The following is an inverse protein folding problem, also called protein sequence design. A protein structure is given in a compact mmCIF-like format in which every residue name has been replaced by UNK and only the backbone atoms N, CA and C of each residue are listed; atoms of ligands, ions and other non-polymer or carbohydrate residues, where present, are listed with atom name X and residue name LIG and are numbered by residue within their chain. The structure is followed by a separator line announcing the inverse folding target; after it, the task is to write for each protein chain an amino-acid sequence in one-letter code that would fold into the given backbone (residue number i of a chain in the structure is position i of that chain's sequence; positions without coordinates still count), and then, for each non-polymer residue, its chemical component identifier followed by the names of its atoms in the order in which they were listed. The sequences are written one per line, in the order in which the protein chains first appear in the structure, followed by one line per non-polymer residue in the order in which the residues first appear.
data_IF_768741460907
#
_entry.id   IF_768741460907
#
_cell.length_a   1.000
_cell.length_b   1.000
_cell.length_c   1.000
_cell.angle_alpha   90.00
_cell.angle_beta   90.00
_cell.angle_gamma   90.00
#
_symmetry.space_group_name_H-M   'P 1'
#
loop_
_entity.id
_entity.type
_entity.pdbx_description
1 polymer ?
#
# COMPACT_ATOMS: atom_id res chain seq x y z
N UNK A 1 20.07 -12.01 -12.29
CA UNK A 1 19.49 -11.11 -11.30
C UNK A 1 19.37 -10.42 -10.28
N UNK A 2 19.00 -9.32 -10.61
CA UNK A 2 18.66 -7.78 -10.17
C UNK A 2 18.44 -7.60 -8.68
N UNK A 3 19.88 -7.54 -8.12
CA UNK A 3 19.75 -7.43 -6.64
C UNK A 3 18.67 -6.14 -6.55
N UNK A 4 17.58 -6.33 -6.02
CA UNK A 4 16.50 -4.70 -5.48
C UNK A 4 17.24 -4.56 -3.97
N UNK A 5 17.96 -4.03 -4.08
CA UNK A 5 18.10 -3.60 -2.76
C UNK A 5 17.65 -1.97 -2.45
N UNK A 6 16.40 -1.94 -1.79
CA UNK A 6 16.07 -0.70 -1.47
C UNK A 6 16.71 0.18 -0.53
N UNK A 7 16.98 0.96 -0.89
CA UNK A 7 17.81 2.14 0.45
C UNK A 7 17.59 2.78 1.45
N UNK A 8 17.45 2.62 2.46
CA UNK A 8 16.65 3.11 3.49
C UNK A 8 17.46 4.67 4.13
N UNK A 9 16.70 5.45 4.14
CA UNK A 9 17.24 7.01 4.75
C UNK A 9 16.43 7.23 5.69
N UNK A 10 17.16 7.92 6.71
CA UNK A 10 15.70 8.55 7.70
C UNK A 10 15.82 10.24 7.73
N UNK A 11 15.16 10.50 8.05
CA UNK A 11 14.60 12.17 7.98
C UNK A 11 13.84 12.13 9.56
N UNK A 12 14.68 12.61 10.39
CA UNK A 12 14.21 12.61 11.34
C UNK A 12 13.52 11.09 12.18
N UNK A 13 11.95 11.32 11.99
CA UNK A 13 10.77 10.13 12.25
C UNK A 13 10.42 9.42 11.18
N UNK A 14 10.80 9.88 9.85
CA UNK A 14 10.35 9.80 8.47
C UNK A 14 11.56 8.72 7.78
N UNK A 15 11.17 7.56 7.33
CA UNK A 15 11.92 6.56 6.82
C UNK A 15 11.58 7.25 5.37
N UNK A 16 12.46 6.60 4.21
CA UNK A 16 12.68 6.53 3.09
C UNK A 16 12.96 5.82 1.96
N UNK A 17 12.26 4.86 1.38
CA UNK A 17 12.51 3.25 0.29
C UNK A 17 12.55 4.25 -0.27
N UNK A 18 13.75 3.85 -1.07
CA UNK A 18 13.59 4.06 -2.11
C UNK A 18 13.68 2.59 -3.25
N UNK A 19 12.97 2.43 -4.82
CA UNK A 19 13.21 1.60 -5.60
C UNK A 19 13.95 1.16 -6.08
N UNK A 20 15.64 1.76 -6.09
CA UNK A 20 16.55 1.73 -6.53
C UNK A 20 17.71 2.21 -5.47
N UNK A 21 18.90 1.94 -6.37
CA UNK A 21 20.26 3.21 -5.73
C UNK A 21 20.46 4.23 -6.77
N UNK A 22 19.84 5.16 -6.28
CA UNK A 22 19.78 6.49 -6.17
C UNK A 22 19.47 7.68 -5.27
N UNK A 23 20.76 8.66 -5.50
CA UNK A 23 19.66 9.98 -4.83
C UNK A 23 18.51 10.44 -4.37
N UNK A 24 18.14 11.22 -3.45
CA UNK A 24 17.13 11.51 -3.38
C UNK A 24 16.49 12.89 -4.18
N UNK A 25 17.45 13.48 -4.49
CA UNK A 25 17.30 14.84 -5.63
C UNK A 25 17.02 14.18 -7.47
N UNK A 26 16.83 12.69 -7.62
CA UNK A 26 17.07 11.77 -8.88
C UNK A 26 15.62 10.94 -8.67
N UNK A 27 14.77 11.67 -7.39
CA UNK A 27 13.13 11.05 -7.24
C UNK A 27 12.73 11.90 -8.47
N UNK A 28 11.92 11.05 -9.10
CA UNK A 28 10.86 11.33 -10.00
C UNK A 28 9.66 11.48 -9.07
N UNK A 29 9.50 10.61 -8.17
CA UNK A 29 8.05 10.37 -7.14
C UNK A 29 8.03 10.30 -5.82
N UNK A 30 7.55 11.02 -4.81
CA UNK A 30 7.63 10.53 -3.74
C UNK A 30 6.05 10.38 -3.24
N UNK A 31 6.13 8.51 -3.07
CA UNK A 31 4.68 8.24 -2.20
C UNK A 31 4.86 8.38 -0.87
N UNK A 32 3.55 9.15 -0.42
CA UNK A 32 3.15 9.55 0.85
C UNK A 32 2.67 8.50 1.35
N UNK A 33 3.17 7.57 2.82
CA UNK A 33 2.32 7.04 3.56
C UNK A 33 0.78 7.31 4.54
N UNK A 34 0.09 7.30 5.03
CA UNK A 34 -1.19 7.84 5.58
C UNK A 34 -0.54 8.25 7.15
N UNK A 35 0.36 7.93 7.57
CA UNK A 35 1.08 8.48 8.18
C UNK A 35 1.67 10.40 8.22
N UNK A 36 2.33 10.04 7.41
CA UNK A 36 2.73 11.17 6.94
C UNK A 36 1.71 12.38 6.24
N UNK A 37 0.69 11.66 5.65
CA UNK A 37 -0.63 12.24 5.51
C UNK A 37 -0.81 13.24 6.93
N UNK A 38 -1.11 12.66 7.94
CA UNK A 38 -1.65 13.11 9.18
C UNK A 38 -0.99 13.83 10.00
N UNK A 39 0.13 13.62 9.84
CA UNK A 39 1.27 15.09 10.18
C UNK A 39 1.51 16.32 9.48
N UNK A 40 1.00 16.21 7.72
CA UNK A 40 1.37 17.22 7.25
C UNK A 40 -0.04 17.73 7.85
N UNK A 41 -1.07 17.11 7.39
CA UNK A 41 -2.40 18.30 7.63
C UNK A 41 -2.62 18.54 9.81
N UNK A 42 -1.82 17.92 10.41
CA UNK A 42 -1.92 18.27 12.01
C UNK A 42 -0.78 19.73 11.54
N UNK A 43 0.22 19.85 11.17
CA UNK A 43 0.87 20.86 10.94
C UNK A 43 0.06 22.19 10.23
N UNK A 44 -0.42 22.06 9.35
CA UNK A 44 -1.64 22.32 8.36
C UNK A 44 -2.11 23.57 9.25
N UNK A 45 -2.98 22.58 9.80
CA UNK A 45 -4.36 22.92 10.79
C UNK A 45 -4.28 23.45 12.61
N UNK A 46 -3.38 22.90 12.88
CA UNK A 46 -3.10 22.80 14.46
C UNK A 46 -1.99 22.98 14.82
N UNK A 47 -0.64 23.24 13.66
CA UNK A 47 0.71 24.34 13.71
C UNK A 47 1.80 23.24 14.12
N UNK A 48 2.67 23.58 14.36
CA UNK A 48 4.20 22.86 14.94
C UNK A 48 4.09 21.32 16.07
N UNK A 49 3.69 20.15 15.86
CA UNK A 49 4.03 19.38 16.95
C UNK A 49 6.01 19.58 17.22
N UNK A 50 6.28 19.79 18.93
CA UNK A 50 7.73 19.70 18.79
C UNK A 50 8.50 18.96 18.41
N UNK A 51 8.05 16.78 18.73
CA UNK A 51 8.55 15.98 18.32
C UNK A 51 8.60 15.85 16.98
N UNK A 52 7.77 16.43 15.69
CA UNK A 52 8.03 16.10 14.55
C UNK A 52 8.45 17.08 14.19
N UNK A 53 8.51 18.30 14.28
CA UNK A 53 9.16 19.52 13.67
C UNK A 53 10.24 19.53 12.91
N UNK A 54 11.09 19.05 12.85
CA UNK A 54 12.65 18.66 12.61
C UNK A 54 12.31 18.06 11.29
N UNK A 55 11.87 17.08 11.96
CA UNK A 55 12.09 15.94 10.54
C UNK A 55 10.63 15.99 9.32
N UNK A 56 9.55 17.19 9.70
CA UNK A 56 8.39 17.34 9.04
C UNK A 56 9.37 18.48 7.91
N UNK A 57 9.51 19.37 8.76
CA UNK A 57 10.62 20.69 7.59
C UNK A 57 11.74 19.94 6.67
N UNK A 58 12.78 19.37 7.37
CA UNK A 58 13.70 18.68 6.36
C UNK A 58 12.69 17.86 5.03
N UNK A 59 11.82 16.94 5.48
CA UNK A 59 11.29 16.12 4.54
C UNK A 59 10.56 17.38 3.43
N UNK A 60 9.49 18.15 3.58
CA UNK A 60 8.89 18.83 2.88
C UNK A 60 10.43 19.68 2.10
N UNK A 61 11.42 20.25 2.21
CA UNK A 61 12.47 21.08 1.81
C UNK A 61 12.85 19.96 0.93
N UNK A 62 12.98 18.35 1.17
CA UNK A 62 13.25 17.55 0.57
C UNK A 62 12.45 16.98 -0.86
N UNK A 63 11.25 17.60 -0.68
CA UNK A 63 10.26 17.00 -1.79
C UNK A 63 9.95 18.74 -2.25
N UNK A 64 10.53 19.47 -1.94
CA UNK A 64 10.24 21.05 -2.67
C UNK A 64 10.75 21.32 -3.89
N UNK A 65 9.80 22.25 -4.85
CA UNK A 65 9.96 22.09 -6.26
C UNK A 65 11.42 22.94 -6.92
N UNK A 66 12.33 22.71 -5.78
CA UNK A 66 13.08 24.04 -6.30
C UNK A 66 14.57 23.35 -6.95
N UNK A 67 13.77 22.35 -7.60
CA UNK A 67 15.10 21.69 -8.76
C UNK A 67 14.50 22.11 -9.85
N UNK A 68 15.11 21.33 -10.73
CA UNK A 68 14.80 21.78 -12.60
C UNK A 68 13.96 20.94 -12.91
N UNK A 69 13.81 19.96 -12.22
CA UNK A 69 12.48 18.78 -12.31
C UNK A 69 11.96 19.03 -11.02
N UNK A 70 11.00 18.87 -10.77
CA UNK A 70 10.10 18.89 -9.62
C UNK A 70 9.48 17.41 -9.64
N UNK A 71 9.84 16.69 -9.03
CA UNK A 71 9.18 15.84 -8.36
C UNK A 71 7.42 15.49 -7.93
N UNK A 72 7.12 14.41 -8.84
CA UNK A 72 5.17 13.82 -8.36
C UNK A 72 5.69 13.97 -6.71
N UNK A 73 4.47 14.32 -5.83
CA UNK A 73 4.10 13.87 -4.72
C UNK A 73 2.46 13.51 -4.61
N UNK A 74 3.08 11.47 -5.22
CA UNK A 74 1.57 11.12 -4.98
C UNK A 74 0.90 10.68 -3.62
N UNK A 75 -0.17 11.08 -3.05
CA UNK A 75 -0.67 10.73 -1.73
C UNK A 75 -2.33 10.33 -1.89
N UNK A 76 -2.71 9.98 -2.74
CA UNK A 76 -3.94 9.32 -2.89
C UNK A 76 -4.50 8.08 -2.48
N UNK A 77 -3.57 7.09 -2.50
CA UNK A 77 -2.91 5.77 -2.23
C UNK A 77 -3.50 6.22 -0.60
N UNK A 78 -2.36 6.99 0.31
CA UNK A 78 -2.95 7.47 1.96
C UNK A 78 -4.27 8.16 2.03
N UNK A 79 -4.62 9.05 1.34
CA UNK A 79 -5.68 9.42 1.68
C UNK A 79 -6.47 8.36 1.64
N UNK A 80 -6.80 7.43 0.62
CA UNK A 80 -7.81 6.21 0.42
C UNK A 80 -7.68 5.70 1.90
N UNK A 81 -6.59 5.11 2.20
CA UNK A 81 -6.28 4.37 3.55
C UNK A 81 -6.81 5.16 4.77
N UNK A 82 -6.82 6.46 4.62
CA UNK A 82 -7.10 7.21 5.73
C UNK A 82 -8.39 7.39 5.91
N UNK A 83 -9.43 7.85 4.70
CA UNK A 83 -10.64 8.18 4.41
C UNK A 83 -11.49 6.69 4.31
N UNK A 84 -10.91 5.44 3.91
CA UNK A 84 -11.89 4.34 3.65
C UNK A 84 -11.92 3.60 5.47
N UNK A 85 -13.23 4.00 6.05
CA UNK A 85 -13.76 3.69 7.11
C UNK A 85 -14.69 2.41 6.63
N UNK A 86 -14.62 1.68 7.97
CA UNK A 86 -15.67 0.54 7.86
C UNK A 86 -16.94 0.45 7.19
N UNK A 87 -17.33 1.97 7.46
CA UNK A 87 -19.24 2.71 7.47
C UNK A 87 -18.97 3.16 6.14
N UNK A 88 -17.60 3.06 5.08
CA UNK A 88 -17.44 4.01 3.82
C UNK A 88 -16.66 4.99 3.94
N UNK A 89 -16.97 5.44 2.83
CA UNK A 89 -15.71 6.64 2.74
C UNK A 89 -15.96 8.21 3.40
N UNK A 90 -15.23 8.53 3.97
CA UNK A 90 -15.45 9.65 4.98
C UNK A 90 -14.82 10.79 4.25
N UNK A 91 -15.81 11.96 3.37
CA UNK A 91 -15.73 12.84 2.75
C UNK A 91 -15.41 13.98 3.24
N UNK A 92 -15.56 14.49 4.37
CA UNK A 92 -15.16 15.48 5.30
C UNK A 92 -13.63 15.40 5.63
N UNK A 93 -13.24 14.02 6.31
CA UNK A 93 -11.72 13.96 6.46
C UNK A 93 -10.72 13.99 5.03
N UNK A 94 -11.32 13.11 3.66
CA UNK A 94 -10.85 13.43 2.90
C UNK A 94 -10.54 14.94 2.04
N UNK A 95 -11.03 15.56 2.50
CA UNK A 95 -11.67 16.86 2.17
C UNK A 95 -10.29 17.63 3.02
N UNK A 96 -10.07 17.84 4.11
CA UNK A 96 -9.40 18.39 4.70
C UNK A 96 -7.96 17.35 4.49
N UNK A 97 -7.70 16.42 4.56
CA UNK A 97 -6.46 16.19 4.21
C UNK A 97 -5.69 16.29 2.81
N UNK A 98 -6.93 16.57 1.92
CA UNK A 98 -6.90 16.77 0.57
C UNK A 98 -6.15 17.53 0.04
N UNK A 99 -6.70 19.04 1.09
CA UNK A 99 -6.11 20.81 1.33
C UNK A 99 -4.95 20.50 1.52
N UNK A 100 -4.94 20.16 3.10
CA UNK A 100 -3.52 20.41 3.86
C UNK A 100 -2.26 20.04 2.77
N UNK A 101 -2.65 19.01 2.24
CA UNK A 101 -1.17 17.95 1.73
C UNK A 101 -1.12 18.47 0.26
N UNK A 102 -2.15 19.05 -0.48
CA UNK A 102 -2.38 19.58 -1.48
C UNK A 102 -1.52 20.92 -1.79
N UNK A 103 -1.43 21.41 -0.65
CA UNK A 103 -1.41 23.32 -0.30
C UNK A 103 -0.09 22.59 0.01
N UNK A 104 0.51 22.23 0.85
CA UNK A 104 1.89 22.32 1.43
C UNK A 104 2.92 21.54 0.83
N UNK A 105 2.74 20.30 -0.32
CA UNK A 105 3.56 19.94 -0.88
C UNK A 105 4.18 20.80 -2.09
N UNK A 106 2.84 21.94 -2.36
CA UNK A 106 3.26 22.91 -3.12
C UNK A 106 3.63 23.88 -3.01
N UNK A 107 4.57 24.16 -1.84
CA UNK A 107 5.22 25.36 -1.23
C UNK A 107 6.68 25.26 -1.71
N UNK A 108 7.30 26.26 -2.06
CA UNK A 108 8.58 26.25 -2.39
C UNK A 108 9.63 26.68 -0.81
N UNK A 109 10.85 26.50 -0.64
CA UNK A 109 11.02 26.38 0.20
C UNK A 109 10.87 27.47 1.08
N UNK A 110 11.32 28.40 0.77
CA UNK A 110 11.35 30.01 1.06
C UNK A 110 9.81 29.86 2.13
N UNK A 111 8.70 29.50 1.50
CA UNK A 111 6.58 29.55 2.08
C UNK A 111 7.01 28.73 3.86
N UNK A 112 7.98 27.13 2.95
CA UNK A 112 8.45 25.93 4.27
C UNK A 112 9.30 26.88 5.71
N UNK A 113 10.07 27.20 5.21
CA UNK A 113 10.83 28.03 5.86
C UNK A 113 9.83 29.29 6.91
N UNK A 114 9.54 29.85 6.46
CA UNK A 114 8.23 30.83 7.15
C UNK A 114 7.73 30.21 7.64
N UNK A 115 7.18 29.45 7.39
CA UNK A 115 5.95 28.66 7.98
C UNK A 115 6.15 27.99 9.32
N UNK A 116 7.37 26.98 9.40
CA UNK A 116 8.33 26.57 10.49
C UNK A 116 8.54 27.26 11.46
N UNK A 117 8.64 28.80 11.07
CA UNK A 117 9.13 29.83 12.00
C UNK A 117 8.30 30.25 12.83
N UNK A 118 7.29 30.55 11.96
CA UNK A 118 5.65 30.76 12.63
C UNK A 118 5.33 29.90 13.83
N UNK A 119 5.04 30.56 14.80
CA UNK A 119 4.26 29.79 16.36
C UNK A 119 2.87 29.66 16.09
N UNK A 120 2.27 29.91 14.88
CA UNK A 120 0.83 29.65 14.60
C UNK A 120 0.47 28.58 13.56
N UNK A 121 -0.67 28.07 13.50
CA UNK A 121 -1.20 27.24 12.71
C UNK A 121 -0.87 28.14 11.17
N UNK A 122 -0.61 27.67 9.61
CA UNK A 122 -0.64 28.32 8.73
C UNK A 122 -1.47 28.54 8.20
N UNK A 123 -2.83 28.16 8.67
CA UNK A 123 -4.29 28.23 8.43
C UNK A 123 -4.60 28.12 9.47
N UNK A 124 -5.60 29.65 10.11
CA UNK A 124 -6.53 29.48 10.88
C UNK A 124 -8.15 28.44 10.46
N UNK A 125 -8.09 27.54 11.62
CA UNK A 125 -9.94 26.86 11.18
C UNK A 125 -10.53 28.06 10.99
N UNK A 126 -11.00 27.51 9.78
CA UNK A 126 -12.48 28.65 9.39
C UNK A 126 -13.53 27.11 9.08
N UNK A 127 -14.37 27.80 10.32
CA UNK A 127 -15.33 27.00 10.39
C UNK A 127 -16.48 27.11 9.14
N UNK A 128 -16.28 28.15 8.21
CA UNK A 128 -16.89 28.07 7.00
C UNK A 128 -16.76 27.52 5.57
N UNK A 129 -15.12 27.15 6.40
CA UNK A 129 -14.61 26.27 5.18
C UNK A 129 -15.27 24.71 5.08
N UNK A 130 -15.44 24.06 6.34
CA UNK A 130 -15.97 22.77 6.94
C UNK A 130 -17.71 22.57 6.33
N UNK A 131 -18.14 23.37 6.12
CA UNK A 131 -19.38 23.69 5.46
C UNK A 131 -19.36 23.77 4.06
N UNK A 132 -18.04 24.05 3.76
CA UNK A 132 -18.56 24.53 2.19
C UNK A 132 -18.89 23.71 1.21
N UNK A 133 -19.65 23.24 0.15
CA UNK A 133 -19.67 22.50 -0.90
C UNK A 133 -18.25 22.28 -1.94
N UNK A 134 -17.14 21.79 -1.27
CA UNK A 134 -16.01 21.79 -1.95
C UNK A 134 -15.76 20.06 -2.77
N UNK A 135 -15.92 19.85 -4.20
CA UNK A 135 -15.78 18.92 -4.60
C UNK A 135 -14.85 18.03 -3.99
N UNK A 136 -15.52 16.60 -3.84
CA UNK A 136 -13.68 15.87 -3.70
C UNK A 136 -13.07 15.66 -5.12
N UNK A 137 -11.76 15.69 -4.58
CA UNK A 137 -11.20 15.18 -6.32
C UNK A 137 -11.50 13.87 -6.46
N UNK A 138 -12.05 13.76 -8.07
CA UNK A 138 -12.03 12.41 -8.65
C UNK A 138 -10.74 11.32 -8.46
N UNK A 139 -11.19 10.39 -8.43
CA UNK A 139 -10.57 9.24 -8.18
C UNK A 139 -8.53 9.40 -8.83
N UNK A 140 -8.73 10.00 -10.17
CA UNK A 140 -8.00 10.43 -11.38
C UNK A 140 -7.15 11.41 -10.24
N UNK A 141 -7.84 12.25 -9.52
CA UNK A 141 -7.39 13.72 -8.61
C UNK A 141 -6.09 13.01 -7.71
N UNK A 142 -6.62 11.70 -7.01
CA UNK A 142 -5.85 10.98 -6.26
C UNK A 142 -4.35 9.88 -6.64
N UNK A 143 -4.84 10.69 -8.17
CA UNK A 143 -3.47 9.78 -8.35
C UNK A 143 -4.29 8.00 -8.75
N UNK A 144 -5.36 7.74 -8.74
CA UNK A 144 -5.98 6.59 -9.06
C UNK A 144 -6.30 6.75 -10.81
N UNK A 145 -5.69 6.77 -11.50
CA UNK A 145 -5.67 7.06 -13.04
C UNK A 145 -7.43 6.17 -13.60
N UNK A 146 -6.65 5.22 -13.08
CA UNK A 146 -7.42 3.65 -14.09
C UNK A 146 -7.71 2.97 -13.24
N UNK A 147 -8.61 3.30 -11.65
CA UNK A 147 -8.65 2.14 -10.86
C UNK A 147 -9.43 2.78 -9.50
N UNK A 148 -10.93 1.95 -9.88
CA UNK A 148 -11.56 1.90 -9.10
C UNK A 148 -10.56 1.67 -7.69
N UNK A 149 -10.47 2.60 -6.62
CA UNK A 149 -9.44 1.64 -4.84
C UNK A 149 -10.00 0.39 -5.11
N UNK A 150 -11.29 -0.43 -4.95
CA UNK A 150 -11.30 -1.47 -4.73
C UNK A 150 -10.46 -2.36 -5.75
N UNK A 151 -10.54 -2.31 -6.93
CA UNK A 151 -9.41 -2.94 -7.76
C UNK A 151 -7.71 -3.00 -6.77
N UNK A 152 -7.63 -2.32 -6.08
CA UNK A 152 -6.26 -2.32 -5.40
C UNK A 152 -6.25 -3.66 -3.95
N UNK A 153 -6.80 -2.57 -3.25
CA UNK A 153 -6.99 -3.51 -1.94
C UNK A 153 -8.25 -4.43 -1.56
N UNK A 154 -8.81 -5.04 -2.71
CA UNK A 154 -10.03 -6.15 -2.21
C UNK A 154 -9.58 -7.26 -2.44
N UNK A 155 -8.33 -7.36 -3.55
CA UNK A 155 -7.66 -8.40 -3.79
C UNK A 155 -6.54 -9.07 -2.51
N UNK A 156 -5.99 -7.93 -1.72
CA UNK A 156 -5.34 -8.19 -0.77
C UNK A 156 -5.72 -8.34 0.28
N UNK A 157 -7.16 -7.22 0.75
CA UNK A 157 -7.66 -7.21 1.66
C UNK A 157 -8.57 -8.37 2.01
N UNK A 158 -9.43 -9.83 1.34
CA UNK A 158 -9.79 -10.77 0.85
C UNK A 158 -8.96 -11.99 0.80
N UNK A 159 -7.75 -11.74 0.57
CA UNK A 159 -6.58 -12.79 1.12
C UNK A 159 -6.60 -13.22 2.11
N UNK A 160 -6.28 -11.94 2.73
CA UNK A 160 -5.07 -11.37 3.81
C UNK A 160 -6.20 -11.66 5.03
N UNK A 161 -7.62 -11.23 5.38
CA UNK A 161 -8.66 -11.82 6.06
C UNK A 161 -8.97 -13.17 6.22
N UNK A 162 -9.21 -14.07 4.84
CA UNK A 162 -9.00 -15.60 4.53
C UNK A 162 -7.91 -16.13 5.43
N UNK A 163 -6.49 -15.48 5.19
CA UNK A 163 -5.63 -16.50 5.64
C UNK A 163 -5.63 -16.28 7.21
N UNK A 164 -5.98 -14.82 8.25
CA UNK A 164 -6.11 -14.89 8.81
C UNK A 164 -7.00 -15.75 10.20
N UNK A 165 -8.30 -15.63 9.39
CA UNK A 165 -9.50 -17.46 9.44
C UNK A 165 -8.69 -18.47 9.66
N UNK A 166 -7.91 -19.12 8.93
CA UNK A 166 -7.33 -20.21 8.64
C UNK A 166 -6.15 -20.38 9.91
N UNK A 167 -5.47 -19.51 9.46
CA UNK A 167 -4.70 -19.13 10.96
C UNK A 167 -5.02 -19.20 12.84
N UNK A 168 -6.69 -18.80 13.24
CA UNK A 168 -7.12 -18.63 14.06
C UNK A 168 -7.75 -19.61 14.42
N UNK A 169 -8.40 -20.06 13.23
CA UNK A 169 -9.20 -21.52 12.84
C UNK A 169 -9.13 -22.71 14.26
N UNK A 170 -9.43 -23.57 14.62
CA UNK A 170 -9.15 -24.32 15.73
C UNK A 170 -9.06 -25.86 14.88
N UNK A 171 -8.70 -25.95 13.38
CA UNK A 171 -8.60 -26.85 12.47
C UNK A 171 -7.09 -27.22 12.48
N UNK A 172 -6.82 -28.91 11.89
CA UNK A 172 -5.67 -29.54 12.84
C UNK A 172 -4.99 -29.58 11.33
N UNK A 173 -5.24 -28.79 10.46
CA UNK A 173 -4.42 -28.74 9.31
C UNK A 173 -3.44 -28.46 9.56
N UNK A 174 -2.23 -28.99 8.99
CA UNK A 174 -0.84 -29.17 8.70
C UNK A 174 -0.81 -27.45 7.83
N UNK A 175 0.52 -26.87 8.14
CA UNK A 175 0.64 -25.76 7.14
C UNK A 175 0.00 -25.85 5.49
N UNK A 176 1.15 -27.19 5.16
CA UNK A 176 0.96 -27.11 3.99
C UNK A 176 -0.75 -26.92 2.91
N UNK A 177 -1.55 -27.96 4.06
CA UNK A 177 -3.29 -28.44 3.47
C UNK A 177 -3.79 -26.20 3.68
N UNK A 178 -3.35 -25.61 5.04
CA UNK A 178 -3.79 -24.27 4.96
C UNK A 178 -3.20 -23.60 3.77
N UNK A 179 -2.13 -24.10 3.67
CA UNK A 179 -1.80 -22.67 2.33
C UNK A 179 -2.38 -23.52 0.80
N UNK A 180 -2.40 -24.88 0.69
CA UNK A 180 -3.53 -25.15 -0.50
C UNK A 180 -4.92 -24.59 -0.30
N UNK A 181 -5.80 -25.04 1.21
CA UNK A 181 -7.22 -24.35 0.91
C UNK A 181 -6.89 -22.47 0.77
N UNK A 182 -6.16 -22.00 1.11
CA UNK A 182 -6.11 -20.88 1.10
C UNK A 182 -5.77 -20.28 -0.58
N UNK A 183 -5.34 -20.96 -1.03
CA UNK A 183 -4.54 -20.35 -2.41
C UNK A 183 -5.96 -20.88 -3.80
N UNK A 184 -6.31 -22.14 -2.91
CA UNK A 184 -7.93 -22.27 -3.74
C UNK A 184 -8.93 -21.30 -3.55
N UNK A 185 -9.20 -21.41 -2.46
CA UNK A 185 -10.38 -20.02 -2.07
C UNK A 185 -10.04 -18.58 -2.63
N UNK A 186 -8.78 -18.26 -2.42
CA UNK A 186 -8.55 -16.96 -3.26
C UNK A 186 -8.79 -17.33 -5.08
N UNK A 187 -8.68 -18.44 -5.56
CA UNK A 187 -8.68 -18.47 -7.20
C UNK A 187 -10.12 -18.62 -7.27
N UNK A 188 -10.87 -19.32 -6.36
CA UNK A 188 -12.47 -19.70 -6.56
C UNK A 188 -13.57 -18.75 -6.55
N UNK A 189 -12.58 -18.79 -5.09
CA UNK A 189 -14.04 -17.23 -4.40
C UNK A 189 -13.86 -16.37 -4.90
N UNK A 190 -12.37 -15.53 -4.76
CA UNK A 190 -12.18 -14.46 -4.46
C UNK A 190 -11.83 -13.80 -6.20
N UNK A 191 -11.19 -14.86 -7.00
CA UNK A 191 -10.85 -14.74 -8.47
C UNK A 191 -9.85 -13.75 -8.58
N UNK A 192 -9.15 -13.06 -7.59
CA UNK A 192 -8.03 -12.31 -8.19
C UNK A 192 -6.72 -12.60 -7.22
N UNK A 193 -5.73 -12.97 -7.42
CA UNK A 193 -3.93 -12.67 -6.80
C UNK A 193 -3.78 -11.68 -6.41
N UNK A 194 -3.26 -11.81 -5.38
CA UNK A 194 -2.48 -10.80 -4.83
C UNK A 194 -1.29 -11.22 -4.90
N UNK A 195 -0.46 -10.72 -5.40
CA UNK A 195 1.68 -11.12 -5.09
C UNK A 195 1.94 -11.01 -4.06
N UNK A 196 1.90 -10.08 -2.99
CA UNK A 196 2.03 -9.58 -1.77
C UNK A 196 1.50 -10.39 -1.01
N UNK A 197 0.21 -10.73 -0.74
CA UNK A 197 -0.76 -11.29 -0.15
C UNK A 197 -0.22 -13.10 -0.24
N UNK A 198 0.10 -13.62 -1.35
CA UNK A 198 0.64 -14.67 -1.34
C UNK A 198 1.74 -14.97 -0.75
N UNK A 199 2.89 -14.20 -0.90
CA UNK A 199 3.95 -14.48 -0.46
C UNK A 199 3.85 -14.70 1.07
N UNK A 200 3.08 -13.05 1.73
CA UNK A 200 3.07 -13.72 3.03
C UNK A 200 2.23 -14.52 3.75
N UNK A 201 1.61 -15.30 2.96
CA UNK A 201 0.39 -16.00 3.39
C UNK A 201 1.66 -17.59 3.55
N UNK A 202 2.67 -17.62 1.75
CA UNK A 202 3.39 -18.85 1.96
C UNK A 202 4.61 -18.12 3.17
N UNK A 203 4.73 -17.17 3.33
CA UNK A 203 6.00 -16.86 4.85
C UNK A 203 5.12 -17.67 6.08
N UNK A 204 3.96 -17.22 6.28
CA UNK A 204 3.41 -17.51 7.37
C UNK A 204 2.92 -19.57 7.62
N UNK A 205 2.57 -19.53 6.71
CA UNK A 205 2.20 -20.94 6.44
C UNK A 205 3.38 -22.42 6.01
N UNK A 206 4.44 -22.01 4.96
CA UNK A 206 5.28 -22.13 4.71
C UNK A 206 6.42 -22.80 5.25
N UNK A 207 6.64 -21.03 5.56
CA UNK A 207 8.34 -20.57 5.77
C UNK A 207 8.57 -21.19 7.05
N UNK A 208 10.31 -20.76 7.19
CA UNK A 208 10.54 -21.36 8.62
C UNK A 208 10.36 -20.37 10.08
N UNK A 209 10.80 -20.67 10.86
CA UNK A 209 10.32 -19.89 12.23
C UNK A 209 10.43 -18.35 11.95
N UNK A 210 11.58 -17.68 11.27
CA UNK A 210 12.18 -16.90 11.12
C UNK A 210 11.18 -15.80 10.34
N UNK A 211 11.34 -16.24 9.34
CA UNK A 211 9.97 -16.11 7.61
C UNK A 211 8.28 -15.99 8.44
N UNK A 212 7.97 -17.02 9.46
CA UNK A 212 6.71 -17.30 10.02
C UNK A 212 6.44 -15.89 10.95
N UNK A 213 7.88 -15.54 11.77
CA UNK A 213 7.47 -14.66 12.97
C UNK A 213 7.43 -13.02 12.30
N UNK A 214 7.97 -12.76 11.47
CA UNK A 214 7.96 -11.68 10.17
C UNK A 214 6.41 -11.75 9.84
N UNK A 215 6.18 -12.81 9.27
CA UNK A 215 4.61 -12.38 8.89
C UNK A 215 3.75 -12.44 9.51
N UNK A 216 3.93 -13.03 10.70
CA UNK A 216 3.45 -12.81 12.15
C UNK A 216 3.33 -11.51 12.74
N UNK A 217 4.28 -10.88 12.61
CA UNK A 217 4.28 -9.70 12.95
C UNK A 217 3.73 -8.37 12.54
N UNK A 218 4.01 -8.92 10.71
CA UNK A 218 3.61 -7.49 9.71
C UNK A 218 1.55 -7.95 10.02
N UNK A 219 1.10 -8.94 9.74
CA UNK A 219 -0.06 -9.39 9.95
C UNK A 219 -0.60 -9.13 11.53
N UNK A 220 -0.21 -8.88 12.38
CA UNK A 220 -0.22 -8.42 14.13
C UNK A 220 -0.84 -9.57 14.35
N UNK A 221 -0.51 -11.09 13.92
CA UNK A 221 -1.40 -12.33 14.60
C UNK A 221 -1.69 -11.59 15.97
N UNK A 222 -1.02 -11.66 16.82
CA UNK A 222 -0.87 -11.96 18.17
C UNK A 222 -1.27 -10.39 19.10
N UNK A 223 -1.94 -9.53 18.54
CA UNK A 223 -2.74 -8.65 18.56
C UNK A 223 -4.08 -8.49 19.39
N UNK A 224 -4.03 -8.72 20.72
CA UNK A 224 -5.39 -8.93 20.93
C UNK A 224 -6.78 -8.11 20.89
N UNK A 225 -5.96 -6.77 20.56
CA UNK A 225 -7.54 -5.49 20.47
C UNK A 225 -7.92 -5.42 19.23
N UNK A 226 -7.12 -5.56 18.53
CA UNK A 226 -7.70 -5.58 16.78
C UNK A 226 -8.69 -6.86 16.39
N UNK A 227 -9.36 -6.39 15.83
CA UNK A 227 -10.68 -7.65 14.97
C UNK A 227 -9.52 -7.75 14.19
N UNK A 228 -10.21 -9.22 13.32
CA UNK A 228 -9.43 -8.91 12.00
C UNK A 228 -9.68 -8.61 10.72
N UNK A 229 -10.81 -8.00 10.62
CA UNK A 229 -10.74 -7.30 9.70
C UNK A 229 -9.82 -6.02 9.74
N UNK A 230 -9.59 -5.30 10.89
CA UNK A 230 -8.68 -4.03 10.79
C UNK A 230 -7.09 -4.71 11.04
N UNK A 231 -7.17 -6.48 10.77
CA UNK A 231 -5.68 -6.51 10.79
C UNK A 231 -5.38 -6.97 9.36
N UNK A 232 -6.51 -7.57 8.81
CA UNK A 232 -6.06 -7.49 7.29
C UNK A 232 -6.26 -6.23 6.17
N UNK A 233 -7.22 -5.51 6.69
CA UNK A 233 -6.80 -4.29 6.13
C UNK A 233 -5.71 -3.26 6.35
N UNK A 234 -4.88 -3.18 7.59
CA UNK A 234 -3.40 -2.76 7.73
C UNK A 234 -3.21 -2.99 6.92
N UNK A 235 -2.76 -4.97 6.91
CA UNK A 235 -1.96 -5.17 6.36
C UNK A 235 -1.82 -5.09 4.59
N UNK A 236 -3.44 -5.35 4.11
CA UNK A 236 -3.62 -5.12 2.90
C UNK A 236 -2.79 -3.39 2.29
N UNK A 237 -3.07 -2.70 3.23
CA UNK A 237 -2.19 -1.54 2.69
C UNK A 237 -1.02 -1.23 2.79
N UNK A 238 -0.73 -1.61 4.12
CA UNK A 238 1.21 -2.05 3.83
C UNK A 238 1.61 -2.53 2.92
N UNK A 239 1.41 -3.69 2.61
CA UNK A 239 1.02 -4.44 1.07
C UNK A 239 1.19 -3.83 0.13
N UNK A 240 -0.11 -2.84 -0.30
CA UNK A 240 0.00 -2.31 -0.99
C UNK A 240 1.00 -0.87 -1.24
N UNK A 241 1.25 -0.38 -0.55
CA UNK A 241 2.66 0.83 -0.50
C UNK A 241 3.68 0.03 -1.13
N UNK A 242 4.41 -0.70 -0.73
CA UNK A 242 5.35 -1.42 -1.47
C UNK A 242 4.96 -2.10 -2.52
N UNK A 243 3.79 -2.66 -3.44
CA UNK A 243 3.52 -3.18 -4.46
C UNK A 243 3.29 -1.78 -5.71
N UNK A 244 2.89 -0.41 -5.24
CA UNK A 244 2.68 0.77 -5.62
C UNK A 244 4.52 1.36 -5.76
N UNK A 245 5.52 0.62 -4.75
CA UNK A 245 6.53 1.54 -4.80
C UNK A 245 7.02 0.70 -6.30
N UNK A 246 7.41 -0.86 -5.93
CA UNK A 246 7.63 -1.56 -7.15
C UNK A 246 6.83 -1.07 -8.57
N UNK A 247 5.75 -0.61 -8.61
CA UNK A 247 5.12 -0.56 -9.83
C UNK A 247 5.31 0.65 -10.92
N UNK A 248 5.85 1.58 -9.84
CA UNK A 248 6.59 2.91 -10.81
C UNK A 248 7.85 2.36 -10.91
N UNK A 249 8.75 1.41 -10.27
CA UNK A 249 10.25 1.06 -11.11
C UNK A 249 9.74 0.37 -11.96
N UNK A 250 8.77 -0.40 -12.06
CA UNK A 250 8.18 -1.56 -13.76
C UNK A 250 7.63 -0.68 -14.60
N UNK A 251 7.62 0.48 -14.51
CA UNK A 251 6.77 1.47 -15.51
C UNK A 251 5.29 0.63 -15.14
N UNK A 252 4.86 0.07 -14.49
CA UNK A 252 3.08 -0.33 -14.30
C UNK A 252 1.99 0.77 -13.44
N UNK A 253 2.53 1.64 -12.75
CA UNK A 253 2.16 3.11 -12.69
C UNK A 253 3.00 4.03 -13.09
N UNK A 254 2.09 5.36 -13.58
CA UNK A 254 2.83 6.60 -14.28
C UNK A 254 2.90 7.62 -13.21
N UNK A 255 3.47 8.37 -13.37
CA UNK A 255 3.81 9.48 -12.26
C UNK A 255 2.58 10.53 -12.97
N UNK A 256 1.75 11.33 -12.00
CA UNK A 256 0.91 12.14 -12.94
C UNK A 256 1.42 13.31 -13.86
N UNK A 257 2.37 13.79 -13.52
CA UNK A 257 3.52 14.41 -14.88
C UNK A 257 3.80 14.40 -15.76
N UNK A 258 3.80 12.90 -16.11
CA UNK A 258 4.14 11.99 -17.22
C UNK A 258 3.08 11.16 -18.05
N UNK A 259 1.77 11.42 -17.41
CA UNK A 259 0.60 10.57 -17.92
C UNK A 259 0.88 10.57 -19.53
N UNK A 260 1.24 11.86 -20.08
CA UNK A 260 1.31 12.44 -21.55
C UNK A 260 2.22 11.35 -22.12
N UNK A 261 3.35 11.02 -21.86
CA UNK A 261 4.25 9.79 -22.08
C UNK A 261 4.19 8.65 -21.80
N UNK A 262 2.91 8.06 -21.51
CA UNK A 262 2.91 7.30 -21.33
C UNK A 262 3.50 5.63 -21.51
N UNK A 263 3.18 5.98 -23.57
CA UNK A 263 4.04 4.89 -24.68
C UNK A 263 5.69 5.13 -24.34
N UNK A 264 6.08 5.60 -23.79
CA UNK A 264 7.71 5.86 -24.00
C UNK A 264 8.04 5.33 -22.34
N UNK A 265 7.07 5.11 -21.16
CA UNK A 265 7.67 5.01 -19.54
C UNK A 265 8.62 4.34 -19.64
N UNK A 266 9.67 3.54 -18.99
CA UNK A 266 10.53 3.05 -18.73
C UNK A 266 10.25 2.82 -17.09
N UNK A 267 10.09 3.71 -15.95
CA UNK A 267 9.67 3.40 -15.15
C UNK A 267 10.46 4.74 -14.46
N UNK A 268 10.32 4.88 -13.31
CA UNK A 268 10.40 5.86 -12.45
C UNK A 268 11.29 5.80 -10.90
N UNK A 269 11.96 6.77 -10.71
CA UNK A 269 12.97 6.77 -9.58
C UNK A 269 11.97 7.27 -8.36
N UNK A 270 11.42 6.03 -7.70
CA UNK A 270 10.55 6.66 -6.57
C UNK A 270 10.78 6.42 -4.83
N UNK A 271 10.47 7.12 -3.79
CA UNK A 271 10.79 6.76 -2.90
C UNK A 271 9.55 6.68 -2.14
N UNK A 272 9.18 5.63 -0.85
CA UNK A 272 8.24 5.71 -0.29
C UNK A 272 8.41 6.22 0.70
N UNK A 273 7.72 7.27 1.52
CA UNK A 273 7.98 7.74 2.55
C UNK A 273 6.81 7.34 3.85
N UNK A 274 7.42 6.95 4.88
CA UNK A 274 6.66 6.48 5.90
C UNK A 274 7.14 6.96 6.97
N UNK A 275 6.08 6.88 8.26
CA UNK A 275 6.31 6.92 9.47
C UNK A 275 6.43 5.88 10.40
N UNK A 276 6.32 4.42 10.37
CA UNK A 276 6.12 3.88 10.61
C UNK A 276 7.65 2.96 11.34
N UNK A 277 7.35 2.11 12.45
CA UNK A 277 8.44 1.19 12.80
C UNK A 277 9.42 0.71 12.12
N UNK A 278 10.38 -0.11 12.81
CA UNK A 278 11.77 -0.25 12.02
C UNK A 278 10.98 -1.90 11.95
N UNK A 279 10.56 -2.71 12.45
CA UNK A 279 9.42 -3.98 12.59
C UNK A 279 8.67 -4.24 11.44
N UNK A 280 8.23 -3.42 11.11
CA UNK A 280 7.38 -2.94 9.80
C UNK A 280 8.37 -3.15 8.50
N UNK A 281 9.01 -2.47 8.72
CA UNK A 281 10.44 -2.34 7.51
C UNK A 281 11.00 -3.31 6.96
N UNK A 282 11.96 -4.18 8.72
CA UNK A 282 12.03 -5.29 8.40
C UNK A 282 11.30 -6.21 8.15
N UNK A 283 10.17 -6.45 8.11
CA UNK A 283 9.26 -7.19 7.45
C UNK A 283 9.08 -7.15 5.70
N UNK A 284 9.36 -5.76 5.37
CA UNK A 284 8.35 -5.42 4.28
C UNK A 284 9.24 -5.97 3.17
N UNK A 285 11.02 -5.39 3.81
CA UNK A 285 12.18 -5.21 2.48
C UNK A 285 12.39 -7.30 2.74
N UNK A 286 11.82 -7.69 3.48
CA UNK A 286 12.09 -9.26 3.14
C UNK A 286 11.20 -9.63 1.94
N UNK A 287 9.81 -9.13 1.70
CA UNK A 287 8.82 -9.66 1.00
C UNK A 287 8.87 -8.66 -0.08
N UNK A 288 9.82 -9.41 -1.58
CA UNK A 288 9.66 -8.56 -2.50
C UNK A 288 9.39 -9.29 -3.28
N UNK A 289 8.35 -8.68 -4.41
CA UNK A 289 8.25 -9.45 -5.87
C UNK A 289 8.78 -9.18 -7.16
N UNK A 290 9.20 -9.85 -7.58
CA UNK A 290 9.31 -9.18 -9.06
C UNK A 290 8.53 -9.69 -10.40
N UNK A 291 8.58 -8.82 -11.59
CA UNK A 291 7.50 -9.49 -12.19
C UNK A 291 8.59 -10.03 -13.53
N UNK A 292 8.09 -10.88 -14.02
CA UNK A 292 8.78 -11.48 -15.30
C UNK A 292 7.76 -10.96 -16.30
N UNK A 293 8.76 -10.04 -17.43
CA UNK A 293 7.78 -9.66 -18.24
C UNK A 293 7.87 -10.62 -19.50
N UNK A 294 6.51 -11.05 -19.68
CA UNK A 294 6.17 -11.64 -20.53
C UNK A 294 6.24 -11.39 -21.90
N UNK A 295 6.43 -12.68 -22.41
CA UNK A 295 7.05 -12.72 -23.93
C UNK A 295 5.75 -11.75 -25.08
N UNK A 296 4.67 -11.68 -24.43
CA UNK A 296 3.73 -10.71 -25.01
C UNK A 296 3.56 -9.67 -23.81
N UNK A 297 3.79 -8.64 -24.43
CA UNK A 297 4.33 -7.21 -23.75
C UNK A 297 2.70 -7.02 -22.89
N UNK A 298 1.91 -7.62 -22.68
CA UNK A 298 0.59 -7.27 -22.29
C UNK A 298 0.53 -8.00 -20.74
N UNK A 299 1.08 -8.75 -20.17
CA UNK A 299 0.89 -9.12 -19.10
C UNK A 299 2.33 -9.79 -18.34
N UNK A 300 2.35 -8.50 -17.04
CA UNK A 300 3.39 -9.12 -16.29
C UNK A 300 2.95 -10.01 -15.44
N UNK A 301 3.74 -11.62 -15.63
CA UNK A 301 3.52 -11.93 -14.42
C UNK A 301 4.18 -12.05 -12.74
N UNK A 302 3.62 -11.73 -11.82
CA UNK A 302 4.55 -11.76 -10.35
C UNK A 302 5.27 -13.32 -10.58
N UNK A 303 6.84 -12.62 -10.61
CA UNK A 303 7.46 -13.63 -9.95
C UNK A 303 8.24 -13.72 -8.71
N UNK A 304 7.53 -14.54 -7.74
CA UNK A 304 8.00 -14.19 -6.44
C UNK A 304 9.60 -14.65 -5.97
N UNK A 305 10.48 -13.41 -6.36
CA UNK A 305 11.76 -13.36 -5.43
C UNK A 305 11.82 -13.01 -3.77
N UNK A 306 11.05 -14.17 -3.20
CA UNK A 306 10.89 -13.90 -1.99
C UNK A 306 12.63 -14.34 -1.07
N UNK A 307 12.86 -13.60 0.17
CA UNK A 307 14.23 -14.35 0.77
C UNK A 307 13.39 -14.81 1.81
N UNK A 308 12.22 -15.58 1.52
CA UNK A 308 11.19 -16.15 2.40
C UNK A 308 11.69 -17.66 1.96
N UNK A 309 12.63 -18.29 3.62
CA UNK A 309 13.20 -19.96 3.79
C UNK A 309 12.17 -20.11 3.81
N UNK A 310 11.60 -21.32 2.97
CA UNK A 310 10.83 -22.83 3.51
C UNK A 310 11.41 -23.40 4.24
N UNK A 311 10.11 -24.04 5.18
CA UNK A 311 10.55 -25.15 6.42
C UNK A 311 11.66 -26.18 5.21
N UNK A 312 11.12 -27.16 4.86
CA UNK A 312 11.15 -27.97 4.18
C UNK A 312 10.66 -28.20 2.74
N UNK A 313 11.18 -29.26 2.37
CA UNK A 313 11.68 -29.47 0.47
C UNK A 313 9.88 -29.48 0.36
N UNK A 314 9.09 -30.13 1.08
CA UNK A 314 7.75 -30.44 1.15
C UNK A 314 6.89 -29.04 1.02
N UNK A 315 7.31 -27.97 1.78
CA UNK A 315 6.31 -26.58 1.39
C UNK A 315 6.77 -25.89 0.33
N UNK A 316 8.19 -26.08 -0.57
CA UNK A 316 9.14 -25.20 -1.33
C UNK A 316 7.84 -26.36 -2.64
N UNK A 317 8.00 -27.43 -2.64
CA UNK A 317 7.29 -27.91 -3.78
C UNK A 317 5.55 -27.14 -3.68
N UNK A 318 4.76 -27.77 -2.59
CA UNK A 318 3.84 -26.76 -2.49
C UNK A 318 3.39 -25.79 -3.18
N UNK A 319 4.66 -24.48 -2.17
CA UNK A 319 4.37 -23.41 -3.20
C UNK A 319 4.56 -22.93 -4.96
N UNK A 320 5.63 -23.87 -5.57
CA UNK A 320 5.59 -24.08 -6.50
C UNK A 320 4.78 -24.52 -7.48
N UNK A 321 4.12 -25.29 -6.81
CA UNK A 321 2.81 -26.28 -7.48
C UNK A 321 1.45 -24.61 -7.55
N UNK A 322 1.75 -24.22 -7.02
CA UNK A 322 0.35 -23.15 -6.71
C UNK A 322 0.70 -21.85 -7.40
N UNK A 323 1.87 -21.62 -7.10
CA UNK A 323 2.20 -20.31 -8.20
C UNK A 323 1.97 -20.80 -9.59
N UNK A 324 2.42 -21.98 -10.03
CA UNK A 324 1.90 -22.40 -11.39
C UNK A 324 0.63 -22.90 -11.70
N UNK A 325 -0.14 -23.06 -10.75
CA UNK A 325 -1.48 -22.93 -10.71
C UNK A 325 -2.03 -21.82 -11.19
N UNK A 326 -1.83 -20.54 -9.88
CA UNK A 326 -1.80 -19.02 -10.39
C UNK A 326 -1.82 -18.60 -11.70
N UNK A 327 -0.45 -19.29 -12.39
CA UNK A 327 -0.02 -18.73 -13.64
C UNK A 327 -0.98 -19.23 -14.24
N UNK A 328 -1.28 -20.41 -14.27
CA UNK A 328 -2.89 -20.58 -15.33
C UNK A 328 -3.43 -20.18 -15.57
N UNK A 329 -4.41 -19.82 -14.27
CA UNK A 329 -6.03 -19.48 -13.65
C UNK A 329 -6.24 -18.23 -14.56
N UNK A 330 -4.69 -17.26 -14.27
CA UNK A 330 -5.05 -15.83 -14.33
C UNK A 330 -5.44 -15.27 -15.54
N UNK A 331 -5.15 -15.47 -16.90
CA UNK A 331 -5.66 -15.45 -18.22
C UNK A 331 -7.36 -15.34 -18.11
N UNK A 332 -8.15 -16.11 -16.98
CA UNK A 332 -9.74 -16.24 -17.34
C UNK A 332 -10.25 -15.42 -16.67
N UNK A 333 -9.50 -15.10 -15.45
CA UNK A 333 -10.46 -13.91 -14.28
C UNK A 333 -10.15 -12.83 -15.31
N UNK A 334 -9.27 -12.01 -15.94
CA UNK A 334 -9.14 -10.91 -16.42
C UNK A 334 -10.05 -10.36 -17.61
N UNK A 335 -10.92 -11.85 -18.20
CA UNK A 335 -12.21 -11.60 -19.00
C UNK A 335 -12.96 -11.98 -18.35
N UNK A 336 -13.52 -12.27 -17.14
CA UNK A 336 -14.85 -12.07 -16.69
C UNK A 336 -14.99 -10.52 -16.27
N UNK A 337 -15.86 -10.07 -16.76
CA UNK A 337 -16.41 -8.54 -16.31
C UNK A 337 -16.65 -7.80 -15.02
N UNK A 338 -17.50 -8.79 -14.41
CA UNK A 338 -17.95 -8.56 -13.08
C UNK A 338 -16.91 -9.16 -11.71
N UNK A 339 -15.71 -8.74 -11.95
CA UNK A 339 -14.49 -9.01 -11.10
C UNK A 339 -14.56 -8.45 -9.82
N UNK A 340 -14.90 -7.14 -9.81
CA UNK A 340 -15.59 -6.56 -8.35
C UNK A 340 -16.19 -7.12 -7.73
N UNK A 341 -17.34 -7.32 -8.37
CA UNK A 341 -18.96 -7.80 -7.72
C UNK A 341 -18.49 -9.34 -7.18
N UNK A 342 -17.96 -10.03 -7.79
CA UNK A 342 -17.04 -11.20 -7.03
C UNK A 342 -16.59 -11.25 -5.57
N UNK A 343 -15.49 -10.36 -5.93
CA UNK A 343 -14.78 -9.96 -5.07
C UNK A 343 -15.36 -9.87 -3.84
N UNK A 344 -16.33 -8.58 -4.29
CA UNK A 344 -17.29 -8.25 -3.11
C UNK A 344 -18.05 -9.09 -2.19
N UNK A 345 -18.81 -9.75 -3.26
CA UNK A 345 -19.36 -11.14 -2.74
C UNK A 345 -18.75 -12.16 -1.82
N UNK A 346 -17.81 -12.21 -1.89
CA UNK A 346 -16.64 -13.24 -1.39
C UNK A 346 -15.89 -12.73 0.03
N UNK A 347 -16.15 -11.38 -0.30
CA UNK A 347 -15.27 -10.64 1.05
C UNK A 347 -16.54 -10.52 1.93
N UNK A 348 -17.90 -9.95 1.78
CA UNK A 348 -19.36 -9.89 2.32
C UNK A 348 -18.89 -11.10 3.15
N UNK A 349 -19.12 -12.34 2.28
CA UNK A 349 -19.46 -13.87 2.75
C UNK A 349 -18.88 -14.23 4.07
N UNK A 350 -17.11 -13.57 3.96
CA UNK A 350 -16.15 -14.12 4.93
C UNK A 350 -16.15 -13.23 6.19
N UNK A 351 -16.68 -12.04 5.63
CA UNK A 351 -16.56 -10.94 6.71
C UNK A 351 -17.79 -11.49 8.06
N UNK A 352 -19.00 -12.07 7.05
CA UNK A 352 -20.43 -12.40 7.74
C UNK A 352 -20.19 -13.67 8.95
N UNK A 353 -19.26 -14.58 8.16
CA UNK A 353 -19.13 -16.10 8.84
C UNK A 353 -18.08 -15.58 9.91
N UNK A 354 -17.15 -14.83 9.66
CA UNK A 354 -16.32 -14.27 11.03
C UNK A 354 -17.17 -13.28 11.92
N UNK A 355 -18.38 -13.11 12.00
CA UNK A 355 -19.05 -11.95 12.78
C UNK A 355 -18.51 -10.71 12.75
N UNK A 356 -17.76 -10.15 11.62
CA UNK A 356 -17.18 -9.05 11.22
C UNK A 356 -18.35 -7.98 10.95
N UNK A 357 -18.09 -6.56 11.25
CA UNK A 357 -19.03 -6.02 10.72
C UNK A 357 -18.70 -5.48 8.79
N UNK A 358 -19.62 -5.57 7.94
CA UNK A 358 -19.58 -5.88 6.72
C UNK A 358 -18.30 -4.90 6.28
N UNK A 359 -17.55 -4.20 5.43
CA UNK A 359 -16.94 -3.17 4.66
C UNK A 359 -17.39 -2.37 3.36
N UNK A 360 -17.64 -1.34 3.68
CA UNK A 360 -18.51 -0.71 2.77
C UNK A 360 -16.90 -0.55 1.85
N UNK A 361 -17.05 -0.47 0.35
CA UNK A 361 -16.18 -0.05 -0.45
C UNK A 361 -16.77 1.52 -1.32
N UNK A 362 -18.12 1.95 -0.77
CA UNK A 362 -18.45 2.39 -2.32
C UNK A 362 -17.61 3.95 -1.79
N UNK A 363 -17.48 4.94 -2.65
CA UNK A 363 -17.84 5.96 -2.20
C UNK A 363 -18.66 7.33 -2.53
N UNK A 364 -19.79 6.68 -2.91
CA UNK A 364 -21.20 7.29 -2.89
C UNK A 364 -21.28 8.33 -1.68
#
# INVERSE_FOLDING_TARGET
MISCMNKLRDIGKYRLITNGDFDLCEADVFLLESLVLIDIRNFYFDGLNPNSASGLHQLLVTMSPNKQVRPDVVFGFALAETCFRQEGFDRLRCRRIYRAVQTVVNWNQEKIDKAFDSRHPPVKRDKQWEKGKVSIPSPSMLGMDDGDPRSFIMPAYGALLHLLKLVQGANRHNGVEKFQEHCEWVREELGCVSAYARVIAAALLLGDEASKGKARSLLKVDHKRKSLGQKAWNAAWDAWFIQALDGYRLGMLVPPARLEHQSNYVGANAVLVTAKDQVWLDSITDFSVAFSPSAQKEISYPLICSTVTMRNQEAEKCLEEELRRDKLSFPEHIRNGDLIGKMSRAINNLENELNLPVRSFDVD
#
